data_IF_481621318923
#
_entry.id   IF_481621318923
#
_cell.length_a   1.000
_cell.length_b   1.000
_cell.length_c   1.000
_cell.angle_alpha   90.00
_cell.angle_beta   90.00
_cell.angle_gamma   90.00
#
_symmetry.space_group_name_H-M   'P 1'
#
loop_
_entity.id
_entity.type
_entity.pdbx_description
1 polymer ?
#
# COMPACT_ATOMS: atom_id res chain seq x y z
N UNK A 1 11.54 30.51 -4.16
CA UNK A 1 10.45 29.97 -5.06
C UNK A 1 10.94 28.05 -4.89
N UNK A 2 10.93 26.97 -3.89
CA UNK A 2 10.98 26.20 -3.90
C UNK A 2 10.46 25.28 -4.85
N UNK A 3 11.75 24.92 -5.88
CA UNK A 3 10.62 24.26 -6.85
C UNK A 3 10.30 22.62 -6.14
N UNK A 4 9.35 22.76 -6.03
CA UNK A 4 8.81 21.40 -6.25
C UNK A 4 8.85 20.53 -7.25
N UNK A 5 9.94 19.53 -6.53
CA UNK A 5 9.96 18.44 -7.65
C UNK A 5 9.36 17.54 -7.31
N UNK A 6 8.42 17.22 -8.51
CA UNK A 6 7.52 16.53 -8.90
C UNK A 6 8.38 15.08 -9.05
N UNK A 7 8.58 14.00 -7.93
CA UNK A 7 9.12 12.67 -8.07
C UNK A 7 8.48 11.90 -9.07
N UNK A 8 9.04 11.11 -9.75
CA UNK A 8 8.51 10.38 -11.04
C UNK A 8 7.86 8.45 -10.49
N UNK A 9 7.24 8.04 -11.47
CA UNK A 9 6.48 7.24 -10.30
C UNK A 9 7.97 5.72 -10.40
N UNK A 10 9.17 5.82 -11.56
CA UNK A 10 9.99 5.65 -11.81
C UNK A 10 10.99 5.52 -10.56
N UNK A 11 11.23 6.91 -10.22
CA UNK A 11 11.80 7.11 -9.12
C UNK A 11 11.61 6.88 -7.85
N UNK A 12 10.38 6.93 -7.52
CA UNK A 12 9.11 6.37 -6.58
C UNK A 12 9.28 4.42 -6.43
N UNK A 13 9.59 4.05 -7.28
CA UNK A 13 10.29 2.66 -7.57
C UNK A 13 11.48 2.56 -7.00
N UNK A 14 12.46 2.83 -7.72
CA UNK A 14 13.83 3.01 -7.25
C UNK A 14 14.02 3.37 -6.02
N UNK A 15 13.47 4.02 -5.78
CA UNK A 15 13.98 4.52 -3.77
C UNK A 15 13.01 3.17 -2.76
N UNK A 16 12.27 2.49 -3.36
CA UNK A 16 11.48 1.01 -2.72
C UNK A 16 12.54 0.22 -3.16
N UNK A 17 12.76 -0.13 -3.85
CA UNK A 17 13.78 -1.30 -4.58
C UNK A 17 15.24 -1.06 -4.13
N UNK A 18 15.76 0.15 -3.77
CA UNK A 18 16.94 0.49 -2.75
C UNK A 18 16.67 0.26 -1.21
N UNK A 19 15.25 0.85 -0.35
CA UNK A 19 15.10 0.52 0.54
C UNK A 19 15.26 -1.09 0.72
N UNK A 20 14.53 -1.66 0.12
CA UNK A 20 14.78 -3.30 0.52
C UNK A 20 16.04 -4.22 0.00
N UNK A 21 17.16 -3.33 -0.72
CA UNK A 21 18.34 -3.56 -0.91
C UNK A 21 18.17 -4.59 -1.99
N UNK A 22 17.26 -4.23 -3.20
CA UNK A 22 16.57 -4.54 -4.33
C UNK A 22 17.49 -3.75 -5.43
N UNK A 23 18.11 -4.26 -6.69
CA UNK A 23 18.78 -3.71 -8.02
C UNK A 23 17.34 -2.92 -8.77
N UNK A 24 16.08 -3.54 -8.59
CA UNK A 24 15.39 -2.95 -9.54
C UNK A 24 13.97 -3.76 -8.62
N UNK A 25 13.00 -2.79 -9.28
CA UNK A 25 11.54 -3.29 -8.90
C UNK A 25 10.60 -2.82 -10.31
N UNK A 26 10.23 -3.45 -10.85
CA UNK A 26 9.41 -3.67 -12.28
C UNK A 26 7.72 -3.63 -12.00
N UNK A 27 7.08 -3.17 -12.77
CA UNK A 27 5.61 -2.99 -13.00
C UNK A 27 4.69 -4.05 -13.60
N UNK A 28 4.13 -4.64 -13.82
CA UNK A 28 3.21 -5.47 -14.96
C UNK A 28 2.55 -4.11 -15.88
N UNK A 29 2.08 -4.72 -17.03
CA UNK A 29 1.47 -3.73 -18.09
C UNK A 29 0.40 -3.51 -17.52
N UNK A 30 -0.24 -3.66 -15.81
CA UNK A 30 -1.11 -3.10 -15.31
C UNK A 30 -0.95 -1.83 -14.53
N UNK A 31 0.40 -2.21 -14.50
CA UNK A 31 1.19 -1.03 -13.44
C UNK A 31 1.28 -1.26 -12.16
N UNK A 32 1.14 -2.43 -11.76
CA UNK A 32 1.58 -3.47 -10.38
C UNK A 32 2.50 -4.05 -10.66
N UNK A 33 3.18 -3.78 -9.30
CA UNK A 33 4.69 -4.59 -9.25
C UNK A 33 4.31 -5.68 -7.57
N UNK A 34 4.39 -7.05 -7.23
CA UNK A 34 3.86 -7.95 -6.31
C UNK A 34 5.71 -8.57 -5.64
N UNK A 35 5.29 -7.18 -4.16
CA UNK A 35 6.35 -8.56 -3.48
C UNK A 35 6.19 -9.04 -2.31
N UNK A 36 6.80 -10.49 -2.51
CA UNK A 36 6.56 -11.35 -1.04
C UNK A 36 7.72 -11.23 -0.04
N UNK A 37 7.55 -10.48 1.20
CA UNK A 37 8.26 -9.99 2.16
C UNK A 37 8.22 -11.26 3.30
N UNK A 38 9.42 -11.86 2.93
CA UNK A 38 9.85 -12.88 3.99
C UNK A 38 8.65 -14.33 3.88
N UNK A 39 8.34 -14.38 2.51
CA UNK A 39 7.70 -16.07 2.46
C UNK A 39 5.97 -15.86 2.33
N UNK A 40 5.36 -14.69 3.39
CA UNK A 40 4.52 -14.50 4.00
C UNK A 40 3.54 -13.29 3.87
N UNK A 41 4.36 -12.12 3.67
CA UNK A 41 3.52 -11.20 3.67
C UNK A 41 3.55 -10.31 2.01
N UNK A 42 2.64 -10.20 1.43
CA UNK A 42 2.38 -9.70 0.29
C UNK A 42 1.90 -8.23 0.30
N UNK A 43 2.82 -7.72 -0.15
CA UNK A 43 2.70 -5.78 -0.72
C UNK A 43 2.68 -6.08 -2.30
N UNK A 44 2.00 -5.18 -2.16
CA UNK A 44 1.51 -4.67 -4.02
C UNK A 44 1.65 -3.34 -3.80
N UNK A 45 2.75 -2.90 -4.91
CA UNK A 45 2.55 -1.42 -5.18
C UNK A 45 2.04 -0.96 -6.57
N UNK A 46 1.07 -0.42 -6.96
CA UNK A 46 0.05 0.12 -7.49
C UNK A 46 0.88 1.71 -8.13
N UNK A 47 0.59 1.74 -9.40
CA UNK A 47 0.79 3.17 -10.17
C UNK A 47 -0.84 3.31 -9.81
N UNK A 48 -0.99 4.68 -9.45
CA UNK A 48 -2.20 5.59 -9.24
C UNK A 48 -1.93 7.05 -10.16
N UNK A 49 -2.13 6.44 -11.59
CA UNK A 49 -1.56 7.60 -12.68
C UNK A 49 -2.64 8.80 -12.42
N UNK A 50 -3.95 8.62 -11.69
CA UNK A 50 -4.78 10.06 -11.58
C UNK A 50 -4.33 10.91 -10.64
N UNK A 51 -3.46 10.67 -9.83
CA UNK A 51 -2.73 11.62 -8.65
C UNK A 51 -1.13 11.28 -8.42
N UNK A 52 -0.40 10.78 -9.74
CA UNK A 52 1.09 10.50 -10.15
C UNK A 52 1.58 9.95 -8.75
N UNK A 53 0.96 8.83 -8.06
CA UNK A 53 1.49 8.46 -6.90
C UNK A 53 1.59 7.02 -7.05
N UNK A 54 2.46 6.74 -6.07
CA UNK A 54 2.58 5.28 -5.93
C UNK A 54 1.39 4.67 -4.52
N UNK A 55 1.03 3.65 -5.09
CA UNK A 55 -0.11 3.14 -3.54
C UNK A 55 1.30 2.01 -3.26
N UNK A 56 1.14 1.75 -1.87
CA UNK A 56 1.28 0.44 -1.26
C UNK A 56 0.22 -0.18 -0.62
N UNK A 57 -0.20 -1.08 -0.83
CA UNK A 57 -1.12 -2.07 -0.29
C UNK A 57 -0.58 -3.52 0.24
N UNK A 58 -1.11 -4.03 1.46
CA UNK A 58 -1.49 -4.68 2.18
C UNK A 58 -2.95 -5.30 1.77
N UNK A 59 -2.88 -6.62 2.32
CA UNK A 59 -3.96 -7.47 2.88
C UNK A 59 -3.82 -7.77 4.42
N UNK A 60 -4.59 -7.23 5.14
CA UNK A 60 -4.37 -7.41 6.65
C UNK A 60 -5.22 -8.98 7.10
N UNK A 61 -4.27 -9.82 6.63
CA UNK A 61 -4.57 -11.65 7.27
C UNK A 61 -5.88 -11.71 8.02
N UNK A 62 -5.44 -11.01 8.92
CA UNK A 62 -6.48 -11.43 10.57
C UNK A 62 -8.12 -11.14 9.69
N UNK A 63 -8.15 -10.54 8.88
CA UNK A 63 -9.60 -10.37 8.62
C UNK A 63 -9.97 -10.89 6.98
N UNK A 64 -9.39 -12.07 6.75
CA UNK A 64 -9.49 -12.92 5.41
C UNK A 64 -10.70 -13.96 5.75
N UNK A 65 -11.88 -13.23 5.44
CA UNK A 65 -13.34 -14.28 6.09
C UNK A 65 -14.19 -13.77 6.24
N UNK A 66 -15.35 -14.16 6.09
CA UNK A 66 -17.03 -13.37 6.26
C UNK A 66 -17.94 -13.62 7.70
N UNK A 67 -16.97 -14.42 8.40
CA UNK A 67 -16.87 -13.79 10.20
C UNK A 67 -15.94 -13.40 10.38
N UNK A 68 -15.18 -12.44 9.81
CA UNK A 68 -14.27 -11.16 10.13
C UNK A 68 -14.78 -9.82 10.24
N UNK A 69 -15.85 -9.89 9.73
CA UNK A 69 -15.89 -8.41 9.40
C UNK A 69 -16.05 -7.84 10.93
N UNK A 70 -16.80 -8.20 12.24
CA UNK A 70 -16.49 -7.90 13.27
C UNK A 70 -15.27 -7.20 13.97
N UNK A 71 -14.20 -8.21 13.49
CA UNK A 71 -12.59 -7.86 14.01
C UNK A 71 -12.40 -6.80 12.64
N UNK A 72 -12.42 -6.96 11.75
CA UNK A 72 -12.14 -5.90 11.00
C UNK A 72 -12.58 -4.63 11.20
N UNK A 73 -14.03 -4.62 11.09
CA UNK A 73 -14.67 -2.81 11.78
C UNK A 73 -14.13 -2.60 13.16
N UNK A 74 -13.47 -3.49 14.25
CA UNK A 74 -12.69 -3.25 15.34
C UNK A 74 -11.21 -2.48 14.56
N UNK A 75 -10.18 -2.99 13.99
CA UNK A 75 -9.27 -2.66 13.57
C UNK A 75 -9.61 -1.09 13.05
N UNK A 76 -10.07 -0.98 11.66
CA UNK A 76 -10.52 0.07 11.24
C UNK A 76 -10.96 0.91 11.80
N UNK A 77 -11.90 1.06 12.88
CA UNK A 77 -12.17 2.16 14.15
C UNK A 77 -10.91 2.30 14.87
N UNK A 78 -10.24 1.30 15.15
CA UNK A 78 -8.66 1.80 15.86
C UNK A 78 -7.65 2.58 15.73
N UNK A 79 -7.72 1.89 14.49
CA UNK A 79 -6.41 2.52 13.48
C UNK A 79 -6.97 3.41 12.73
N UNK A 80 -8.13 4.34 12.36
CA UNK A 80 -8.29 5.27 11.61
C UNK A 80 -7.85 6.69 11.95
N UNK A 81 -7.85 6.28 13.28
CA UNK A 81 -7.34 8.05 13.83
C UNK A 81 -5.48 8.54 13.57
N UNK A 82 -4.94 7.71 13.43
CA UNK A 82 -3.65 7.30 13.08
C UNK A 82 -2.85 8.03 11.74
N UNK A 83 -4.57 6.94 10.84
CA UNK A 83 -4.59 6.96 9.42
C UNK A 83 -4.91 8.69 9.02
N UNK A 84 -5.76 9.63 10.09
CA UNK A 84 -6.26 10.78 9.93
C UNK A 84 -5.51 11.75 9.97
N UNK A 85 -4.09 11.05 11.11
CA UNK A 85 -3.19 12.30 11.39
C UNK A 85 -2.14 11.96 10.51
N UNK A 86 -2.14 11.42 9.56
CA UNK A 86 -0.98 10.43 8.48
C UNK A 86 0.12 10.23 9.02
N UNK A 87 -0.07 9.56 10.49
CA UNK A 87 1.20 8.74 10.88
C UNK A 87 0.99 6.87 10.68
N UNK A 88 -0.74 7.01 10.14
CA UNK A 88 -0.24 5.34 9.81
C UNK A 88 -0.87 4.80 8.24
N UNK A 89 -1.09 3.81 7.89
CA UNK A 89 -2.10 3.66 6.83
C UNK A 89 -3.38 4.25 6.41
N UNK A 90 -4.06 3.85 5.59
CA UNK A 90 -6.04 4.25 5.42
C UNK A 90 -5.56 2.83 5.09
N UNK A 91 -7.29 2.63 5.76
CA UNK A 91 -8.16 1.58 5.28
C UNK A 91 -8.79 1.14 4.81
N UNK A 92 -9.21 -0.19 3.78
CA UNK A 92 -9.99 -0.01 2.66
C UNK A 92 -10.81 -1.28 2.81
N UNK A 93 -12.61 -1.71 2.86
CA UNK A 93 -12.77 -2.92 2.81
C UNK A 93 -13.36 -3.74 1.07
N UNK A 94 -12.65 -4.90 1.13
CA UNK A 94 -13.03 -5.44 -0.02
C UNK A 94 -13.62 -6.90 -0.13
N UNK A 95 -14.79 -6.94 -0.74
CA UNK A 95 -15.49 -8.39 0.21
C UNK A 95 -15.09 -10.09 -0.42
N UNK A 96 -14.00 -9.76 -0.91
CA UNK A 96 -13.29 -10.60 -1.71
C UNK A 96 -11.80 -11.24 -0.72
N UNK A 97 -11.11 -10.07 -0.57
CA UNK A 97 -9.98 -9.78 0.24
C UNK A 97 -10.33 -9.85 1.79
N UNK A 98 -11.15 -8.95 2.34
CA UNK A 98 -11.13 -8.56 3.80
C UNK A 98 -10.96 -7.02 3.53
N UNK A 99 -9.78 -6.62 4.91
CA UNK A 99 -9.53 -5.60 5.60
C UNK A 99 -8.17 -5.15 3.99
N UNK A 100 -7.78 -4.08 3.71
CA UNK A 100 -6.88 -3.91 3.08
C UNK A 100 -6.48 -2.09 3.50
N UNK A 101 -4.81 -2.48 4.21
CA UNK A 101 -4.25 -1.46 4.46
C UNK A 101 -3.22 -0.81 3.10
N UNK A 102 -3.24 0.43 2.94
CA UNK A 102 -2.86 1.06 1.60
C UNK A 102 -2.10 2.40 2.03
N UNK A 103 -0.43 2.83 2.16
CA UNK A 103 -0.48 4.34 1.60
C UNK A 103 -0.28 4.67 0.19
N UNK A 104 -0.73 6.17 -0.11
CA UNK A 104 -0.29 6.37 -1.25
C UNK A 104 1.35 6.95 -0.70
N UNK A 105 2.65 6.75 -1.77
CA UNK A 105 4.16 7.44 -2.02
C UNK A 105 3.81 8.69 -2.91
N UNK A 106 4.57 9.47 -2.31
CA UNK A 106 4.52 11.08 -3.03
C UNK A 106 5.98 11.67 -2.98
#
# INVERSE_FOLDING_TARGET
MTKMTTTTFNELLSNVARHLGLESLQTDDSGICELLINEETLLILRKDEANNSLQLLSQVTATAGAEDKSIASKIFFSHSGESLQGNGPELAWNDDVGLIAYKSLC
#
